data_IF_066201249327
#
_entry.id   IF_066201249327
#
_cell.length_a   1.000
_cell.length_b   1.000
_cell.length_c   1.000
_cell.angle_alpha   90.00
_cell.angle_beta   90.00
_cell.angle_gamma   90.00
#
_symmetry.space_group_name_H-M   'P 1'
#
loop_
_entity.id
_entity.type
_entity.pdbx_description
1 polymer ?
#
# COMPACT_ATOMS: atom_id res chain seq x y z
N UNK A 1 -4.48 20.54 6.37
CA UNK A 1 -4.82 19.43 6.90
C UNK A 1 -5.50 18.64 6.26
N UNK A 2 -6.71 19.16 5.41
CA UNK A 2 -7.92 18.21 4.91
C UNK A 2 -7.04 18.18 3.82
N UNK A 3 -6.32 19.10 2.69
CA UNK A 3 -5.95 19.12 1.76
C UNK A 3 -4.06 18.06 1.42
N UNK A 4 -3.84 18.34 2.77
CA UNK A 4 -2.46 17.08 2.81
C UNK A 4 -2.87 15.87 2.59
N UNK A 5 -3.83 15.60 3.21
CA UNK A 5 -4.53 14.35 3.24
C UNK A 5 -5.07 13.49 1.99
N UNK A 6 -5.81 14.37 1.31
CA UNK A 6 -5.86 15.00 -0.31
C UNK A 6 -4.74 14.21 -1.01
N UNK A 7 -3.82 15.23 -0.84
CA UNK A 7 -2.90 14.67 -1.02
C UNK A 7 -1.86 13.38 -1.77
N UNK A 8 -2.33 13.17 0.25
CA UNK A 8 -1.03 11.61 0.50
C UNK A 8 -2.33 10.51 -0.14
N UNK A 9 -3.98 10.56 -0.47
CA UNK A 9 -4.66 9.79 -1.03
C UNK A 9 -4.28 9.11 -2.72
N UNK A 10 -4.33 10.90 -3.30
CA UNK A 10 -3.92 10.67 -4.63
C UNK A 10 -3.15 10.19 -4.42
N UNK A 11 -2.04 10.33 -3.84
CA UNK A 11 -0.25 9.81 -4.25
C UNK A 11 -0.58 7.95 -3.86
N UNK A 12 -1.12 7.39 -3.30
CA UNK A 12 -1.37 6.31 -3.02
C UNK A 12 -2.43 5.89 -4.21
N UNK A 13 -3.33 6.22 -4.30
CA UNK A 13 -3.98 5.76 -5.46
C UNK A 13 -3.67 5.85 -6.74
N UNK A 14 -2.10 6.94 -6.78
CA UNK A 14 -1.07 6.29 -8.54
C UNK A 14 -0.58 5.09 -7.91
N UNK A 15 0.10 4.42 -6.83
CA UNK A 15 0.78 3.92 -6.99
C UNK A 15 0.67 2.77 -7.38
N UNK A 16 1.72 1.42 -8.28
CA UNK A 16 1.25 0.54 -9.07
C UNK A 16 1.59 -0.39 -8.47
N UNK A 17 1.36 -1.80 -8.57
CA UNK A 17 1.63 -3.31 -7.95
C UNK A 17 3.27 -3.16 -6.95
N UNK A 18 4.06 -2.95 -8.23
CA UNK A 18 5.46 -2.83 -7.62
C UNK A 18 5.89 -2.01 -6.92
N UNK A 19 5.29 -0.71 -6.73
CA UNK A 19 5.67 0.52 -5.49
C UNK A 19 4.47 0.02 -4.23
N UNK A 20 3.46 -1.04 -4.32
CA UNK A 20 2.43 -0.99 -3.47
C UNK A 20 3.97 -2.42 -2.23
N UNK A 21 4.35 -3.22 -3.46
CA UNK A 21 5.22 -4.60 -2.65
C UNK A 21 6.32 -3.60 -1.86
N UNK A 22 7.10 -2.89 -2.66
CA UNK A 22 7.93 -2.22 -2.03
C UNK A 22 7.98 -1.32 -0.69
N UNK A 23 6.70 -0.74 -0.28
CA UNK A 23 6.05 -0.25 0.63
C UNK A 23 5.07 -1.32 1.91
N UNK A 24 4.41 -2.08 1.32
CA UNK A 24 3.92 -3.04 1.86
C UNK A 24 4.58 -4.64 1.98
N UNK A 25 6.08 -4.68 1.64
CA UNK A 25 7.19 -5.64 1.66
C UNK A 25 6.59 -7.26 2.52
N UNK A 26 6.40 -6.78 3.53
CA UNK A 26 5.69 -7.60 4.55
C UNK A 26 4.73 -8.48 4.17
N UNK A 27 3.85 -7.59 3.89
CA UNK A 27 2.11 -8.04 3.21
C UNK A 27 2.53 -9.05 2.02
N UNK A 28 3.39 -8.06 1.29
CA UNK A 28 3.68 -9.02 -0.11
C UNK A 28 3.99 -10.12 -0.21
N UNK A 29 4.99 -10.59 0.96
CA UNK A 29 5.89 -11.88 1.12
C UNK A 29 4.81 -12.57 2.20
N UNK A 30 4.25 -12.11 2.96
CA UNK A 30 3.13 -13.18 3.36
C UNK A 30 2.38 -13.65 2.75
N UNK A 31 1.33 -13.17 1.99
CA UNK A 31 0.68 -13.45 1.12
C UNK A 31 1.07 -14.58 -0.06
N UNK A 32 2.62 -14.41 -0.51
CA UNK A 32 3.21 -15.09 -1.42
C UNK A 32 3.83 -16.04 -1.04
N UNK A 33 4.01 -16.37 0.40
CA UNK A 33 4.31 -17.87 1.08
C UNK A 33 2.71 -18.19 1.14
N UNK A 34 2.13 -17.44 1.58
CA UNK A 34 0.52 -18.90 1.56
C UNK A 34 -0.70 -18.73 1.11
N UNK A 35 -0.39 -18.21 -0.31
CA UNK A 35 -0.73 -18.70 -1.50
C UNK A 35 -0.24 -19.45 -1.82
N UNK A 36 -1.46 -20.17 -2.87
CA UNK A 36 -1.00 -21.36 -3.85
C UNK A 36 0.09 -20.69 -4.95
N UNK A 37 0.34 -19.39 -5.00
CA UNK A 37 1.06 -19.04 -5.75
C UNK A 37 0.13 -18.77 -6.80
N UNK A 38 -1.01 -18.30 -7.15
CA UNK A 38 -2.01 -18.71 -7.92
C UNK A 38 -1.86 -16.78 -8.75
N UNK A 39 -2.64 -16.82 -10.35
CA UNK A 39 -2.30 -15.80 -10.93
C UNK A 39 -3.25 -14.63 -10.61
N UNK A 40 -3.99 -14.86 -8.87
CA UNK A 40 -4.86 -13.82 -8.42
C UNK A 40 -4.14 -13.46 -7.22
N UNK A 41 -3.01 -14.43 -6.77
CA UNK A 41 -2.25 -13.73 -6.03
C UNK A 41 -1.56 -11.81 -5.96
N UNK A 42 -1.47 -11.37 -7.45
CA UNK A 42 -0.98 -9.85 -6.47
C UNK A 42 -2.28 -8.90 -6.62
N UNK A 43 -3.38 -9.49 -7.80
CA UNK A 43 -4.55 -8.83 -7.17
C UNK A 43 -5.12 -8.88 -5.43
N UNK A 44 -4.92 -9.92 -5.21
CA UNK A 44 -5.15 -10.47 -3.98
C UNK A 44 -4.53 -9.02 -2.91
N UNK A 45 -2.91 -9.36 -3.19
CA UNK A 45 -1.92 -8.31 -2.28
C UNK A 45 -2.76 -6.88 -2.44
N UNK A 46 -2.56 -6.45 -3.81
CA UNK A 46 -3.22 -4.95 -4.21
C UNK A 46 -4.62 -4.68 -2.56
N UNK A 47 -5.48 -5.51 -3.18
CA UNK A 47 -6.74 -5.64 -2.46
C UNK A 47 -6.34 -5.37 -1.04
N UNK A 48 -5.68 -6.16 -0.30
CA UNK A 48 -5.09 -6.31 1.18
C UNK A 48 -4.58 -4.51 1.20
N UNK A 49 -3.31 -4.66 0.89
CA UNK A 49 -2.49 -3.47 0.57
C UNK A 49 -3.83 -1.88 0.80
N UNK A 50 -4.83 -1.59 0.05
CA UNK A 50 -5.54 -1.01 -0.17
C UNK A 50 -6.51 -1.19 1.39
N UNK A 51 -7.18 -1.99 1.49
CA UNK A 51 -7.50 -2.21 2.70
C UNK A 51 -6.92 -1.61 4.13
N UNK A 52 -5.78 -2.25 4.19
CA UNK A 52 -4.52 -1.96 5.01
C UNK A 52 -4.48 0.00 5.16
N UNK A 53 -4.42 0.33 3.91
CA UNK A 53 -4.22 1.73 4.06
C UNK A 53 -5.45 2.44 4.32
N UNK A 54 -6.52 1.80 4.30
CA UNK A 54 -7.69 2.93 4.73
C UNK A 54 -7.86 2.57 6.42
N UNK A 55 -7.53 1.51 6.64
CA UNK A 55 -7.59 1.19 8.00
C UNK A 55 -6.37 2.40 8.95
N UNK A 56 -5.54 2.59 8.47
CA UNK A 56 -4.24 3.47 9.19
C UNK A 56 -4.73 4.69 9.41
N UNK A 57 -4.20 5.02 10.58
CA UNK A 57 -4.51 6.92 11.36
C UNK A 57 -3.57 7.45 9.79
N UNK A 58 -4.43 8.88 10.42
CA UNK A 58 -3.73 10.00 9.36
C UNK A 58 -2.17 10.14 9.22
N UNK A 59 -2.03 9.95 10.92
CA UNK A 59 -0.12 9.86 11.08
C UNK A 59 0.55 8.86 10.68
N UNK A 60 -0.17 7.69 10.23
CA UNK A 60 0.59 6.23 10.07
C UNK A 60 0.73 6.83 8.42
N UNK A 61 -0.62 7.37 7.86
CA UNK A 61 -0.51 7.83 6.41
C UNK A 61 0.53 8.76 5.91
N UNK A 62 0.73 9.44 7.01
CA UNK A 62 1.44 10.74 7.00
C UNK A 62 3.04 9.81 6.56
N UNK A 63 3.20 9.79 7.86
CA UNK A 63 4.47 9.10 7.76
C UNK A 63 5.21 7.82 6.69
N UNK A 64 4.14 7.16 5.78
CA UNK A 64 4.89 6.45 4.83
C UNK A 64 4.69 7.42 4.00
N UNK A 65 3.92 8.40 3.35
CA UNK A 65 4.05 9.32 2.39
C UNK A 65 5.13 10.05 2.45
N UNK A 66 5.79 10.67 3.40
CA UNK A 66 6.91 11.38 3.92
C UNK A 66 8.50 10.36 3.48
N UNK A 67 8.22 9.22 4.03
CA UNK A 67 9.32 8.36 3.87
C UNK A 67 9.26 7.28 2.20
N UNK A 68 8.67 7.40 1.45
CA UNK A 68 8.00 7.07 0.17
C UNK A 68 7.74 7.65 -1.05
N UNK A 69 7.25 8.77 -0.86
CA UNK A 69 6.91 9.83 -2.12
C UNK A 69 8.19 9.81 -3.02
N UNK A 70 9.45 9.89 -2.51
CA UNK A 70 10.08 10.36 -3.69
C UNK A 70 10.77 8.86 -4.09
N UNK A 71 10.03 7.77 -3.83
CA UNK A 71 10.50 6.74 -4.45
C UNK A 71 10.88 6.53 -6.29
#
# INVERSE_FOLDING_TARGET
MKKKLTEINNWFKSLDSFELSYIFSGLYEEIMESADARRCTINHFIKEAKAEWNEMSIEQKEKIYNEYKNI
#
